data_IF_827855205186
#
_entry.id   IF_827855205186
#
_cell.length_a   1.000
_cell.length_b   1.000
_cell.length_c   1.000
_cell.angle_alpha   90.00
_cell.angle_beta   90.00
_cell.angle_gamma   90.00
#
_symmetry.space_group_name_H-M   'P 1'
#
loop_
_entity.id
_entity.type
_entity.pdbx_description
1 polymer ?
#
# COMPACT_ATOMS: atom_id res chain seq x y z
N UNK A 1 60.29 24.48 -64.91
CA UNK A 1 59.07 25.39 -64.66
C UNK A 1 57.83 24.30 -64.96
N UNK A 2 57.21 24.48 -63.85
CA UNK A 2 56.75 25.16 -62.90
C UNK A 2 55.67 24.45 -61.97
N UNK A 3 56.09 24.84 -60.50
CA UNK A 3 55.16 23.80 -59.04
C UNK A 3 53.85 22.82 -59.44
N UNK A 4 54.35 22.12 -58.68
CA UNK A 4 54.27 22.00 -57.03
C UNK A 4 53.33 23.16 -56.34
N UNK A 5 52.39 22.05 -55.79
CA UNK A 5 51.64 22.25 -54.64
C UNK A 5 50.51 21.38 -54.20
N UNK A 6 50.69 20.68 -53.58
CA UNK A 6 49.72 19.79 -52.85
C UNK A 6 49.37 20.92 -51.40
N UNK A 7 48.41 20.72 -51.42
CA UNK A 7 47.65 21.49 -49.85
C UNK A 7 46.62 20.36 -49.64
N UNK A 8 47.39 19.63 -48.66
CA UNK A 8 46.94 18.82 -47.50
C UNK A 8 46.08 19.91 -46.80
N UNK A 9 44.72 19.33 -46.56
CA UNK A 9 43.47 19.62 -45.19
C UNK A 9 43.21 18.48 -44.97
N UNK A 10 43.60 17.34 -44.44
CA UNK A 10 43.15 16.56 -43.69
C UNK A 10 42.37 17.56 -42.25
N UNK A 11 41.02 18.01 -42.36
CA UNK A 11 40.79 18.22 -40.77
C UNK A 11 39.81 17.13 -40.43
N UNK A 12 40.08 16.35 -39.06
CA UNK A 12 39.37 15.64 -38.49
C UNK A 12 38.16 16.19 -37.88
N UNK A 13 37.30 15.83 -37.61
CA UNK A 13 36.23 15.85 -36.72
C UNK A 13 35.10 17.10 -36.66
N UNK A 14 34.37 16.90 -36.95
CA UNK A 14 33.03 18.05 -36.60
C UNK A 14 31.42 17.03 -36.52
N UNK A 15 31.50 16.02 -35.41
CA UNK A 15 30.37 15.25 -34.58
C UNK A 15 29.52 16.37 -33.93
N UNK A 16 28.24 16.32 -34.52
CA UNK A 16 27.38 17.08 -33.74
C UNK A 16 25.80 17.08 -33.79
N UNK A 17 25.68 15.89 -32.70
CA UNK A 17 24.15 16.06 -32.32
C UNK A 17 23.09 15.35 -33.17
N UNK A 18 22.98 14.30 -33.57
CA UNK A 18 21.44 13.65 -33.33
C UNK A 18 20.50 14.02 -31.80
N UNK A 19 19.56 14.89 -32.39
CA UNK A 19 19.24 15.32 -30.98
C UNK A 19 18.78 13.85 -30.33
N UNK A 20 18.74 13.43 -29.27
CA UNK A 20 18.91 12.79 -28.38
C UNK A 20 17.29 12.55 -27.88
N UNK A 21 15.99 12.21 -28.83
CA UNK A 21 15.27 12.25 -28.46
C UNK A 21 14.27 11.16 -28.54
N UNK A 22 15.11 10.29 -28.55
CA UNK A 22 14.68 9.02 -27.96
C UNK A 22 15.35 8.35 -26.77
N UNK A 23 14.49 7.77 -25.69
CA UNK A 23 14.87 7.48 -24.68
C UNK A 23 15.14 8.36 -23.75
N UNK A 24 13.83 8.73 -22.55
CA UNK A 24 14.02 7.48 -21.21
C UNK A 24 12.86 7.21 -20.95
N UNK A 25 11.65 6.88 -21.88
CA UNK A 25 10.97 5.82 -20.78
C UNK A 25 9.95 6.58 -19.44
N UNK A 26 8.89 6.89 -19.66
CA UNK A 26 8.01 7.25 -18.24
C UNK A 26 8.32 6.36 -17.19
N UNK A 27 8.96 6.50 -16.20
CA UNK A 27 9.16 5.91 -14.76
C UNK A 27 7.82 6.79 -13.55
N UNK A 28 6.87 6.61 -14.18
CA UNK A 28 5.93 6.63 -12.83
C UNK A 28 5.96 5.33 -12.09
N UNK A 29 6.85 6.17 -11.14
CA UNK A 29 6.91 5.35 -9.38
C UNK A 29 5.61 4.53 -9.57
N UNK A 30 5.50 3.33 -9.71
CA UNK A 30 4.24 2.63 -8.79
C UNK A 30 4.74 2.58 -7.26
N UNK A 31 3.74 3.70 -7.03
CA UNK A 31 4.30 3.28 -5.01
C UNK A 31 3.12 2.28 -5.15
N UNK A 32 3.84 1.31 -4.14
CA UNK A 32 3.26 -0.04 -3.69
C UNK A 32 2.23 0.85 -2.68
N UNK A 33 1.13 0.83 -2.36
CA UNK A 33 -0.08 0.93 -1.79
C UNK A 33 0.39 -0.91 -1.07
N UNK A 34 1.08 -0.36 0.51
CA UNK A 34 0.91 -1.45 0.89
C UNK A 34 -0.48 -1.13 2.10
N UNK A 35 -1.04 -2.09 1.48
CA UNK A 35 -2.30 -1.95 2.21
C UNK A 35 -2.15 -2.47 4.17
N UNK A 36 -2.46 -1.22 4.58
CA UNK A 36 -2.57 -1.84 6.03
C UNK A 36 -3.19 -3.08 6.51
N UNK A 37 -3.11 -3.81 6.59
CA UNK A 37 -4.02 -5.05 6.90
C UNK A 37 -4.77 -4.68 8.43
N UNK A 38 -5.52 -4.18 7.83
CA UNK A 38 -6.46 -3.22 8.67
C UNK A 38 -6.84 -4.10 10.22
N UNK A 39 -6.63 -4.20 11.52
CA UNK A 39 -6.20 -5.26 12.36
C UNK A 39 -7.49 -5.81 12.72
N UNK A 40 -7.90 -7.24 12.40
CA UNK A 40 -9.49 -7.98 12.11
C UNK A 40 -9.94 -7.82 13.69
N UNK A 41 -10.86 -7.18 13.43
CA UNK A 41 -12.03 -7.45 14.62
C UNK A 41 -13.21 -8.13 14.38
N UNK A 42 -14.18 -8.75 15.55
CA UNK A 42 -15.53 -8.94 15.38
C UNK A 42 -16.11 -7.95 14.56
N UNK A 43 -17.39 -8.11 13.62
CA UNK A 43 -18.08 -6.92 13.09
C UNK A 43 -19.14 -7.45 12.64
N UNK A 44 -20.72 -6.10 12.88
CA UNK A 44 -21.45 -6.61 12.47
C UNK A 44 -22.06 -7.67 13.49
N UNK A 45 -21.66 -7.15 14.78
CA UNK A 45 -22.61 -8.04 16.12
C UNK A 45 -23.93 -7.57 16.56
N UNK A 46 -25.22 -8.58 16.24
CA UNK A 46 -26.12 -8.22 17.21
C UNK A 46 -26.59 -9.44 18.10
N UNK A 47 -27.58 -8.37 19.17
CA UNK A 47 -27.37 -9.18 20.81
C UNK A 47 -28.95 -9.83 20.07
N UNK A 48 -28.64 -11.12 20.31
CA UNK A 48 -30.15 -11.78 20.06
C UNK A 48 -30.58 -12.37 21.02
N UNK A 49 -29.52 -12.47 22.66
CA UNK A 49 -30.31 -13.04 23.56
C UNK A 49 -29.65 -12.81 24.57
N UNK A 50 -30.26 -12.10 25.90
CA UNK A 50 -29.35 -11.96 27.27
C UNK A 50 -28.40 -10.34 26.83
N UNK A 51 -28.28 -9.66 28.20
CA UNK A 51 -27.69 -8.47 28.19
C UNK A 51 -26.37 -8.32 27.74
N UNK A 52 -25.85 -7.69 26.31
CA UNK A 52 -24.61 -7.82 25.93
C UNK A 52 -24.09 -6.11 25.45
N UNK A 53 -23.28 -5.52 25.97
CA UNK A 53 -22.70 -4.15 25.40
C UNK A 53 -21.46 -4.91 24.70
N UNK A 54 -21.27 -4.26 22.87
CA UNK A 54 -20.10 -4.56 22.19
C UNK A 54 -19.60 -2.92 22.06
N UNK A 55 -18.26 -3.18 22.93
CA UNK A 55 -17.44 -1.47 22.79
C UNK A 55 -16.32 -1.62 22.09
N UNK A 56 -16.02 -0.57 21.56
CA UNK A 56 -14.29 -0.66 20.57
C UNK A 56 -13.56 0.34 21.22
N UNK A 57 -12.67 -0.11 22.80
CA UNK A 57 -12.00 0.82 23.32
C UNK A 57 -11.01 1.65 22.50
N UNK A 58 -10.40 0.65 21.51
CA UNK A 58 -9.69 1.18 21.13
C UNK A 58 -9.44 0.66 19.33
N UNK A 59 -8.95 1.02 17.90
CA UNK A 59 -8.89 -0.25 16.75
C UNK A 59 -8.74 -1.71 16.96
N UNK A 60 -7.48 -1.64 17.53
CA UNK A 60 -7.25 -3.01 18.00
C UNK A 60 -7.57 -3.92 19.39
N UNK A 61 -8.64 -3.08 19.83
CA UNK A 61 -9.30 -3.85 21.00
C UNK A 61 -10.89 -3.85 20.87
N UNK A 62 -11.36 -5.30 21.11
CA UNK A 62 -13.35 -5.12 21.40
C UNK A 62 -13.03 -5.07 22.75
N UNK A 63 -14.25 -5.11 23.49
CA UNK A 63 -14.61 -5.29 24.60
C UNK A 63 -16.13 -5.90 24.34
N UNK A 64 -16.22 -6.82 24.62
CA UNK A 64 -18.26 -7.39 25.42
C UNK A 64 -18.13 -7.70 26.83
N UNK A 65 -19.22 -6.53 27.39
CA UNK A 65 -19.64 -6.71 28.64
C UNK A 65 -21.15 -7.19 28.81
N UNK A 66 -20.52 -8.78 29.09
CA UNK A 66 -22.37 -9.17 29.55
C UNK A 66 -22.83 -9.15 30.99
N UNK A 67 -23.70 -8.40 30.95
CA UNK A 67 -25.06 -8.81 31.96
C UNK A 67 -25.69 -9.51 32.47
N UNK A 68 -25.88 -10.76 32.00
CA UNK A 68 -26.19 -12.00 32.09
C UNK A 68 -25.65 -12.67 32.41
N UNK A 69 -26.54 -13.94 32.70
CA UNK A 69 -25.63 -15.54 32.81
C UNK A 69 -25.02 -16.29 31.72
N UNK A 70 -26.30 -15.69 30.36
CA UNK A 70 -25.90 -16.15 29.31
C UNK A 70 -25.85 -15.47 28.06
N UNK A 71 -25.84 -15.49 26.75
CA UNK A 71 -25.98 -14.30 26.10
C UNK A 71 -25.72 -14.51 24.40
N UNK A 72 -26.38 -14.21 23.79
CA UNK A 72 -25.63 -14.60 22.24
C UNK A 72 -25.90 -13.44 21.22
N UNK A 73 -24.78 -13.63 20.45
CA UNK A 73 -24.66 -12.21 19.87
C UNK A 73 -24.32 -12.92 18.31
N UNK A 74 -25.16 -12.63 17.32
CA UNK A 74 -25.21 -12.95 15.91
C UNK A 74 -23.95 -12.16 15.52
N UNK A 75 -22.73 -12.72 14.37
CA UNK A 75 -22.06 -11.46 13.86
C UNK A 75 -21.97 -11.95 12.54
N UNK A 76 -21.90 -11.06 11.86
CA UNK A 76 -21.41 -11.09 9.96
C UNK A 76 -20.68 -11.43 9.83
N UNK A 77 -19.35 -11.26 10.68
CA UNK A 77 -17.78 -12.34 10.52
C UNK A 77 -17.07 -12.03 11.99
N UNK A 78 -16.32 -12.91 12.66
CA UNK A 78 -15.85 -13.11 13.77
C UNK A 78 -14.58 -13.37 13.22
N UNK A 79 -13.36 -12.74 13.03
CA UNK A 79 -11.82 -12.81 12.85
C UNK A 79 -11.41 -11.94 13.66
N UNK A 80 -10.27 -12.62 14.40
CA UNK A 80 -9.03 -11.53 15.72
C UNK A 80 -8.01 -11.73 14.50
N UNK A 81 -7.43 -10.40 14.21
CA UNK A 81 -6.06 -10.41 13.63
C UNK A 81 -5.17 -10.23 14.45
N UNK A 82 -3.60 -10.43 14.16
CA UNK A 82 -2.94 -10.55 14.80
C UNK A 82 -2.48 -8.94 15.73
N UNK A 83 -2.05 -9.31 17.01
CA UNK A 83 -2.25 -8.14 18.16
C UNK A 83 -3.87 -7.77 18.14
N UNK A 84 -4.60 -7.84 17.72
CA UNK A 84 -6.03 -7.84 18.25
C UNK A 84 -6.81 -8.20 19.08
N UNK A 85 -7.26 -8.22 20.24
CA UNK A 85 -8.17 -9.04 21.22
C UNK A 85 -9.57 -8.61 21.54
N UNK A 86 -9.97 -9.74 21.84
CA UNK A 86 -11.24 -9.65 22.47
C UNK A 86 -11.47 -9.88 23.95
N UNK A 87 -11.90 -9.02 24.63
CA UNK A 87 -12.20 -9.20 26.14
C UNK A 87 -13.45 -9.51 26.56
N UNK A 88 -13.81 -10.15 27.19
CA UNK A 88 -15.14 -10.78 27.72
C UNK A 88 -15.51 -10.63 29.11
N UNK A 89 -16.38 -9.73 29.85
CA UNK A 89 -16.77 -9.49 31.41
C UNK A 89 -17.76 -9.40 31.74
#
# INVERSE_FOLDING_TARGET
>A
MTAQRQTLSRRHLNRTGAPLMALLLTSTALVGFTSARAQELPTGGSVASGGVTIAHPSSSQLTIRQSTSSAIVNWQSFSIGAGATVTID
#
